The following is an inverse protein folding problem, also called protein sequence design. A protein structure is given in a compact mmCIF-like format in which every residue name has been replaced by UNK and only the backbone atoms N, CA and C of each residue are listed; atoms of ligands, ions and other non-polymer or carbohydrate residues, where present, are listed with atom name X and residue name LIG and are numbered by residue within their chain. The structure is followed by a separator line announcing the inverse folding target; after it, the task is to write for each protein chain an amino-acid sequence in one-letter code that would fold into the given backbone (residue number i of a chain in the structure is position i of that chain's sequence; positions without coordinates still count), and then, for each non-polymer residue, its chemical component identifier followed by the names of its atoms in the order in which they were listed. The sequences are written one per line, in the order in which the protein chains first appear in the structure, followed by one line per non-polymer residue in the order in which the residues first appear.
data_IF_381073562206
#
_entry.id   IF_381073562206
#
_cell.length_a   1.000
_cell.length_b   1.000
_cell.length_c   1.000
_cell.angle_alpha   90.00
_cell.angle_beta   90.00
_cell.angle_gamma   90.00
#
_symmetry.space_group_name_H-M   'P 1'
#
loop_
_entity.id
_entity.type
_entity.pdbx_description
1 polymer ?
#
# COMPACT_ATOMS: atom_id res chain seq x y z
N UNK A 1 -38.72 -56.97 4.41
CA UNK A 1 -37.75 -56.79 3.71
C UNK A 1 -37.84 -55.29 2.84
N UNK A 2 -38.44 -54.47 3.23
CA UNK A 2 -38.65 -53.00 2.68
C UNK A 2 -37.70 -51.60 3.58
N UNK A 3 -37.70 -52.05 4.68
CA UNK A 3 -36.96 -50.82 5.47
C UNK A 3 -35.77 -50.82 5.32
N UNK A 4 -34.59 -51.70 5.10
CA UNK A 4 -32.87 -51.26 4.91
C UNK A 4 -32.79 -51.14 4.22
N UNK A 5 -33.58 -51.00 2.23
CA UNK A 5 -33.39 -50.23 1.35
C UNK A 5 -33.45 -48.65 1.71
N UNK A 6 -34.72 -48.23 1.86
CA UNK A 6 -35.12 -47.12 2.54
C UNK A 6 -33.97 -46.29 3.51
N UNK A 7 -33.79 -47.10 4.41
CA UNK A 7 -32.59 -46.82 5.21
C UNK A 7 -30.98 -46.38 4.64
N UNK A 8 -30.90 -46.92 3.98
CA UNK A 8 -29.30 -46.85 2.78
C UNK A 8 -29.55 -45.86 1.44
N UNK A 9 -30.87 -45.75 1.12
CA UNK A 9 -31.02 -44.87 0.23
C UNK A 9 -30.94 -43.31 0.93
N UNK A 10 -31.36 -43.34 2.27
CA UNK A 10 -31.24 -41.87 3.29
C UNK A 10 -30.03 -41.68 3.38
N UNK A 11 -28.94 -42.87 4.06
CA UNK A 11 -27.58 -42.58 4.06
C UNK A 11 -26.82 -42.05 3.03
N UNK A 12 -27.45 -42.50 1.85
CA UNK A 12 -26.64 -41.88 0.37
C UNK A 12 -26.79 -40.60 0.05
N UNK A 13 -28.22 -40.22 0.66
CA UNK A 13 -28.83 -38.79 0.46
C UNK A 13 -28.26 -37.83 1.44
N UNK A 14 -27.77 -37.81 2.48
CA UNK A 14 -27.24 -37.49 3.61
C UNK A 14 -25.84 -37.02 3.55
N UNK A 15 -25.21 -38.73 2.57
CA UNK A 15 -23.87 -38.38 2.64
C UNK A 15 -23.25 -37.50 1.21
N UNK A 16 -24.06 -37.11 0.80
CA UNK A 16 -23.52 -36.37 -0.81
C UNK A 16 -24.66 -34.91 0.25
N UNK A 17 -25.03 -34.79 0.85
CA UNK A 17 -25.57 -33.29 1.66
C UNK A 17 -23.89 -32.54 2.46
N UNK A 18 -23.40 -33.58 2.67
CA UNK A 18 -21.97 -32.88 3.75
C UNK A 18 -20.85 -32.72 2.66
N UNK A 19 -20.94 -33.15 1.17
CA UNK A 19 -20.22 -32.93 0.54
C UNK A 19 -20.22 -31.85 -0.12
N UNK A 20 -21.27 -31.01 0.07
CA UNK A 20 -21.84 -29.86 -0.65
C UNK A 20 -21.41 -28.76 0.38
N UNK A 21 -21.30 -28.97 1.41
CA UNK A 21 -20.56 -28.26 2.35
C UNK A 21 -19.14 -27.87 2.85
N UNK A 22 -18.00 -28.55 2.01
CA UNK A 22 -16.91 -28.69 2.37
C UNK A 22 -16.30 -27.21 1.28
N UNK A 23 -17.23 -26.54 0.53
CA UNK A 23 -16.76 -25.49 -0.20
C UNK A 23 -16.33 -24.28 0.68
N UNK A 24 -16.69 -24.24 1.63
CA UNK A 24 -17.09 -22.36 1.91
C UNK A 24 -15.83 -22.29 3.10
N UNK A 25 -14.41 -23.16 2.67
CA UNK A 25 -13.43 -22.33 3.53
C UNK A 25 -12.93 -21.36 2.36
N UNK A 26 -12.45 -20.06 2.66
CA UNK A 26 -11.94 -18.95 1.88
C UNK A 26 -10.40 -19.44 2.27
N UNK A 27 -9.50 -19.41 1.14
CA UNK A 27 -8.20 -19.46 1.07
C UNK A 27 -7.70 -18.46 1.97
N UNK A 28 -6.63 -18.86 2.94
CA UNK A 28 -5.64 -18.13 3.68
C UNK A 28 -4.85 -17.53 2.98
N UNK A 29 -5.03 -15.71 2.90
CA UNK A 29 -4.54 -15.33 1.79
C UNK A 29 -2.81 -15.11 2.53
N UNK A 30 -1.84 -14.85 1.90
CA UNK A 30 -0.65 -15.32 1.49
C UNK A 30 0.32 -14.27 2.44
N UNK A 31 -0.26 -12.82 2.21
CA UNK A 31 -0.48 -11.64 2.96
C UNK A 31 -0.92 -10.93 4.13
N UNK A 32 -0.76 -10.67 5.04
CA UNK A 32 -1.82 -9.90 5.93
C UNK A 32 -1.80 -8.47 5.77
N UNK A 33 -2.46 -8.11 5.30
CA UNK A 33 -2.60 -6.46 5.13
C UNK A 33 -2.91 -5.68 6.45
N UNK A 34 -3.73 -6.27 7.30
CA UNK A 34 -3.86 -5.69 8.65
C UNK A 34 -4.11 -3.70 8.45
N UNK A 35 -4.86 -3.17 7.73
CA UNK A 35 -5.41 -1.80 7.96
C UNK A 35 -4.94 -1.19 6.82
N UNK A 36 -3.57 -1.82 6.09
CA UNK A 36 -2.77 -1.12 5.05
C UNK A 36 -3.76 -0.03 4.03
N UNK A 37 -5.04 -0.70 3.71
CA UNK A 37 -6.13 -0.38 2.53
C UNK A 37 -6.47 0.97 3.27
N UNK A 38 -6.97 0.76 4.31
CA UNK A 38 -7.76 2.17 5.24
C UNK A 38 -6.34 2.85 5.62
N UNK A 39 -5.16 3.07 5.39
CA UNK A 39 -3.93 3.77 6.23
C UNK A 39 -3.61 4.70 4.58
N UNK A 40 -3.70 3.66 3.07
CA UNK A 40 -3.73 4.68 2.04
C UNK A 40 -4.97 5.55 1.83
N UNK A 41 -6.10 5.16 1.80
CA UNK A 41 -7.08 6.11 1.06
C UNK A 41 -6.88 6.95 2.69
N UNK A 42 -6.65 7.14 3.96
CA UNK A 42 -6.47 8.22 4.65
C UNK A 42 -5.22 9.29 4.31
N UNK A 43 -4.37 8.78 3.65
CA UNK A 43 -3.42 9.32 3.48
C UNK A 43 -3.48 10.42 2.47
N UNK A 44 -4.44 9.56 1.42
CA UNK A 44 -4.95 10.79 0.07
C UNK A 44 -6.00 11.75 0.98
N UNK A 45 -6.38 11.47 2.04
CA UNK A 45 -7.30 12.53 2.73
C UNK A 45 -6.58 13.86 3.37
N UNK A 46 -5.13 13.44 3.57
CA UNK A 46 -4.16 14.11 4.44
C UNK A 46 -4.59 14.21 5.72
N UNK A 47 -4.85 13.01 5.91
CA UNK A 47 -4.62 12.79 7.68
C UNK A 47 -3.26 12.66 8.33
N UNK A 48 -3.39 12.49 9.64
CA UNK A 48 -2.12 12.99 9.97
C UNK A 48 -1.22 11.90 9.73
N UNK A 49 0.36 11.65 9.12
CA UNK A 49 1.00 10.82 9.07
C UNK A 49 1.48 10.10 10.06
N UNK A 50 1.41 10.87 11.30
CA UNK A 50 2.39 10.07 12.81
C UNK A 50 0.76 8.93 12.83
N UNK A 51 -0.72 9.06 12.89
CA UNK A 51 -1.45 8.34 13.42
C UNK A 51 -1.61 7.23 11.88
N UNK A 52 -0.72 7.26 10.82
CA UNK A 52 -0.28 6.52 9.85
C UNK A 52 0.17 5.11 10.31
N UNK A 53 1.33 6.34 10.21
CA UNK A 53 2.79 5.22 11.47
C UNK A 53 2.25 4.13 12.24
N UNK A 54 1.50 5.07 13.42
CA UNK A 54 1.03 4.36 14.74
C UNK A 54 0.10 3.12 14.28
N UNK A 55 -1.18 2.94 13.01
CA UNK A 55 -1.73 2.31 12.84
C UNK A 55 -0.86 1.23 11.85
N UNK A 56 0.00 1.46 10.77
CA UNK A 56 0.98 0.38 10.28
C UNK A 56 2.12 -0.39 11.08
N UNK A 57 2.37 0.38 12.51
CA UNK A 57 3.15 -0.53 13.03
C UNK A 57 2.54 -1.53 13.94
N UNK A 58 1.30 -0.61 14.45
CA UNK A 58 0.24 -2.19 15.19
C UNK A 58 -0.35 -3.03 13.90
N UNK A 59 -0.54 -2.62 12.72
CA UNK A 59 -0.85 -4.01 11.44
C UNK A 59 0.53 -4.36 11.63
N UNK A 60 1.48 -4.06 11.70
CA UNK A 60 3.08 -5.28 11.60
C UNK A 60 3.43 -5.40 13.01
N UNK A 61 2.47 -5.89 14.04
CA UNK A 61 2.66 -6.22 15.78
C UNK A 61 1.35 -7.31 15.61
N UNK A 62 0.67 -6.75 14.64
CA UNK A 62 -0.47 -7.76 14.68
C UNK A 62 0.35 -9.17 13.58
N UNK A 63 0.75 -8.91 12.54
CA UNK A 63 1.10 -9.34 11.40
C UNK A 63 1.97 -10.87 11.92
N UNK A 64 3.28 -10.41 12.58
CA UNK A 64 3.90 -10.96 13.21
C UNK A 64 3.19 -11.99 14.37
N UNK A 65 2.70 -11.11 15.36
CA UNK A 65 2.15 -12.19 16.06
C UNK A 65 1.13 -13.27 15.71
N UNK A 66 0.66 -13.25 14.51
CA UNK A 66 -0.05 -14.21 13.06
C UNK A 66 1.27 -15.27 12.76
N UNK A 67 2.18 -14.73 12.84
CA UNK A 67 3.62 -15.75 12.04
C UNK A 67 3.38 -15.48 10.44
N UNK A 68 2.55 -14.21 10.11
CA UNK A 68 2.21 -13.70 8.72
C UNK A 68 3.46 -13.43 7.59
N UNK A 69 3.23 -12.98 6.62
CA UNK A 69 3.78 -12.36 6.24
C UNK A 69 3.29 -10.72 5.70
N UNK A 70 4.64 -10.19 5.92
CA UNK A 70 4.21 -8.66 5.80
C UNK A 70 3.81 -8.36 4.13
N UNK A 71 3.29 -7.80 3.53
CA UNK A 71 3.11 -7.63 1.94
C UNK A 71 3.99 -6.62 1.56
N UNK A 72 4.54 -6.85 0.29
CA UNK A 72 5.46 -5.87 -0.64
C UNK A 72 5.23 -4.38 -0.64
N UNK A 73 6.40 -3.65 -0.43
CA UNK A 73 5.38 -2.07 -0.14
C UNK A 73 5.23 -1.95 1.27
N UNK A 74 4.94 -2.44 2.05
CA UNK A 74 4.75 -1.86 3.77
C UNK A 74 5.76 -1.10 4.32
N UNK A 75 7.07 -2.12 4.48
CA UNK A 75 7.96 -1.25 4.92
C UNK A 75 8.72 0.46 3.91
N UNK A 76 8.27 0.12 2.55
CA UNK A 76 8.64 1.38 2.13
C UNK A 76 7.36 2.04 2.35
N UNK A 77 6.10 1.61 2.48
CA UNK A 77 5.36 2.77 3.15
C UNK A 77 5.72 3.71 3.91
N UNK A 78 6.30 2.72 5.55
CA UNK A 78 6.90 3.11 6.79
C UNK A 78 8.01 4.34 6.40
N UNK A 79 8.66 3.74 5.59
CA UNK A 79 9.86 4.28 5.54
C UNK A 79 9.33 6.01 4.71
N UNK A 80 8.67 5.71 3.96
CA UNK A 80 8.18 7.31 3.26
C UNK A 80 7.45 8.10 4.40
N UNK A 81 6.73 7.77 4.97
CA UNK A 81 6.07 8.01 6.02
C UNK A 81 7.21 8.78 7.10
N UNK A 82 7.78 8.32 7.43
CA UNK A 82 9.12 8.35 8.18
C UNK A 82 10.41 9.53 7.53
N UNK A 83 10.18 9.47 6.19
CA UNK A 83 11.00 10.48 5.72
C UNK A 83 10.26 11.89 5.46
N UNK A 84 8.27 12.08 5.39
CA UNK A 84 7.83 13.13 5.70
C UNK A 84 8.12 13.27 6.84
N UNK A 85 8.30 12.85 7.85
CA UNK A 85 8.10 13.80 9.28
C UNK A 85 9.64 13.95 10.26
N UNK A 86 10.70 13.96 8.83
CA UNK A 86 11.80 13.88 9.08
C UNK A 86 12.72 13.02 10.16
N UNK A 87 12.20 11.85 9.81
CA UNK A 87 12.73 10.43 11.24
C UNK A 87 13.83 9.77 9.99
N UNK A 88 14.65 10.35 9.66
CA UNK A 88 15.68 9.68 8.52
C UNK A 88 15.95 8.14 9.14
N UNK A 89 16.56 8.38 10.16
CA UNK A 89 16.95 6.73 10.62
C UNK A 89 16.06 5.83 10.71
N UNK A 90 14.82 5.71 11.22
CA UNK A 90 13.40 5.03 10.73
C UNK A 90 13.53 4.62 9.51
N UNK A 91 13.45 6.09 8.96
CA UNK A 91 13.05 5.58 7.31
C UNK A 91 14.41 4.36 6.63
N UNK A 92 15.60 4.34 6.63
CA UNK A 92 16.47 4.10 6.66
C UNK A 92 16.40 2.64 6.73
N UNK A 93 16.11 2.27 8.10
CA UNK A 93 15.61 0.99 8.64
C UNK A 93 14.16 0.01 7.83
N UNK A 94 13.42 0.79 7.90
CA UNK A 94 12.40 0.55 6.67
C UNK A 94 12.76 0.50 5.69
N UNK A 95 13.50 0.89 4.64
CA UNK A 95 14.00 0.93 3.12
C UNK A 95 14.69 -0.20 3.18
N UNK A 96 16.32 -0.14 4.13
CA UNK A 96 16.95 -2.27 4.35
C UNK A 96 16.00 -2.87 4.59
N UNK A 97 14.91 -3.01 5.75
CA UNK A 97 13.74 -4.15 5.61
C UNK A 97 13.23 -4.49 4.43
N UNK A 98 12.80 -3.82 4.17
CA UNK A 98 11.66 -3.40 2.21
C UNK A 98 12.54 -4.60 1.71
N UNK A 99 14.12 -3.77 1.32
CA UNK A 99 14.82 -4.44 0.62
C UNK A 99 15.48 -5.93 0.97
N UNK A 100 15.71 -6.21 2.43
CA UNK A 100 15.84 -7.65 3.03
C UNK A 100 14.54 -8.58 2.66
N UNK A 101 13.30 -8.31 2.62
CA UNK A 101 11.99 -8.74 2.61
C UNK A 101 11.91 -8.94 0.61
N UNK A 102 11.68 -8.06 -0.08
CA UNK A 102 11.61 -8.22 -1.15
C UNK A 102 12.82 -7.58 -2.14
N UNK A 103 13.69 -8.37 -2.64
CA UNK A 103 15.03 -8.08 -3.61
C UNK A 103 14.32 -7.53 -5.08
N UNK A 104 13.10 -7.38 -5.42
CA UNK A 104 12.89 -7.21 -6.59
C UNK A 104 12.82 -5.65 -6.45
N UNK A 105 12.40 -5.20 -4.85
CA UNK A 105 12.56 -3.29 -4.82
C UNK A 105 14.00 -2.91 -4.53
N UNK A 106 14.66 -3.75 -4.82
CA UNK A 106 16.46 -3.57 -3.67
C UNK A 106 16.75 -2.35 -5.22
N UNK A 107 16.72 -2.35 -6.44
CA UNK A 107 17.31 -1.12 -7.09
C UNK A 107 16.27 0.41 -6.65
N UNK A 108 15.56 0.12 -6.50
CA UNK A 108 14.36 1.06 -6.49
C UNK A 108 14.26 2.40 -4.92
N UNK A 109 15.34 0.95 -3.75
CA UNK A 109 15.71 1.16 -1.90
C UNK A 109 16.72 2.06 -2.28
N UNK A 110 17.74 1.84 -3.39
CA UNK A 110 19.21 1.63 -3.15
C UNK A 110 19.20 3.33 -3.63
N UNK A 111 18.21 3.28 -4.44
CA UNK A 111 18.31 4.96 -5.26
C UNK A 111 17.82 5.77 -4.33
N UNK A 112 16.72 5.84 -3.16
CA UNK A 112 16.14 5.96 -2.52
C UNK A 112 16.80 6.35 -1.14
N UNK A 113 17.82 5.63 -1.12
CA UNK A 113 19.16 5.83 0.17
C UNK A 113 20.11 6.13 -0.17
N UNK A 114 20.68 6.00 -1.78
CA UNK A 114 21.90 7.06 -2.48
C UNK A 114 21.46 8.46 -2.20
N UNK A 115 20.35 8.89 -2.40
CA UNK A 115 20.10 10.16 -2.47
C UNK A 115 19.63 11.02 -1.34
N UNK A 116 19.32 10.28 -0.55
CA UNK A 116 18.91 10.73 1.27
C UNK A 116 20.44 10.91 1.47
N UNK A 117 21.67 10.02 0.81
CA UNK A 117 23.30 10.61 1.81
C UNK A 117 23.67 11.73 0.70
N UNK A 118 22.94 12.16 -0.26
CA UNK A 118 23.26 13.05 -1.14
C UNK A 118 22.73 14.49 -0.92
N UNK A 119 21.47 14.90 -0.57
CA UNK A 119 20.89 15.80 -0.41
C UNK A 119 21.28 16.46 0.67
N UNK A 120 22.08 17.51 0.27
CA UNK A 120 22.40 18.67 1.06
C UNK A 120 20.54 19.84 0.53
N UNK A 121 19.40 18.69 0.76
CA UNK A 121 18.16 19.73 1.13
C UNK A 121 17.48 19.25 2.00
N UNK A 122 18.32 19.22 3.14
CA UNK A 122 16.87 19.35 4.16
C UNK A 122 16.30 20.28 4.30
N UNK A 123 16.99 21.57 3.73
CA UNK A 123 16.74 22.88 4.16
C UNK A 123 15.45 23.18 3.45
N UNK A 124 14.73 23.01 2.06
CA UNK A 124 13.91 23.51 1.46
C UNK A 124 12.40 22.10 1.53
N UNK A 125 11.71 22.24 2.60
CA UNK A 125 10.75 21.77 2.81
C UNK A 125 9.71 21.65 4.87
N UNK A 126 10.58 22.99 4.94
CA UNK A 126 10.12 23.29 6.58
C UNK A 126 9.48 24.69 6.09
N UNK A 127 8.78 24.46 5.10
CA UNK A 127 8.02 25.49 4.71
C UNK A 127 6.78 25.22 3.99
N UNK A 128 5.96 24.53 3.60
CA UNK A 128 4.81 23.80 3.54
C UNK A 128 3.49 23.65 4.27
N UNK A 129 3.50 24.25 5.29
CA UNK A 129 2.20 24.32 6.09
C UNK A 129 2.53 25.49 7.15
N UNK A 130 1.77 26.70 6.27
CA UNK A 130 1.08 27.87 6.89
C UNK A 130 1.16 29.05 5.81
N UNK A 131 -0.01 29.60 5.41
CA UNK A 131 -0.20 30.74 4.83
C UNK A 131 -1.24 30.37 3.30
N UNK A 132 -2.54 30.51 3.32
CA UNK A 132 -3.58 31.45 2.60
C UNK A 132 -3.32 32.75 2.28
N UNK A 133 -3.50 32.40 0.93
CA UNK A 133 -3.94 33.82 0.03
C UNK A 133 -3.34 34.04 -1.35
N UNK A 134 -4.32 34.10 -2.40
CA UNK A 134 -4.45 34.73 -3.33
C UNK A 134 -2.90 35.62 -4.13
N UNK A 135 -3.18 34.65 -5.43
CA UNK A 135 -1.86 35.74 -6.35
C UNK A 135 -2.17 34.58 -8.06
N UNK A 136 -3.11 35.46 -9.02
CA UNK A 136 -3.70 35.21 -10.17
C UNK A 136 -3.06 35.40 -11.21
N UNK A 137 -2.38 34.61 -11.87
CA UNK A 137 -1.62 35.03 -13.27
C UNK A 137 -2.04 34.29 -14.10
N UNK A 138 -3.10 34.32 -14.72
CA UNK A 138 -3.57 33.66 -16.19
C UNK A 138 -2.89 33.71 -17.39
N UNK A 139 -1.90 32.45 -17.86
CA UNK A 139 -1.57 32.88 -18.92
C UNK A 139 -2.60 32.30 -19.81
N UNK A 140 -3.16 33.30 -20.89
CA UNK A 140 -3.99 33.07 -21.74
C UNK A 140 -2.90 32.46 -23.09
N UNK A 141 -2.99 30.94 -23.75
CA UNK A 141 -2.85 30.77 -24.71
C UNK A 141 -3.09 31.17 -25.89
N UNK A 142 -3.57 32.64 -26.44
CA UNK A 142 -3.82 32.47 -27.81
C UNK A 142 -3.06 32.17 -28.75
N UNK A 143 -4.13 30.83 -29.36
CA UNK A 143 -4.04 29.93 -30.96
C UNK A 143 -4.18 31.62 -31.93
N UNK A 144 -3.51 31.50 -32.78
CA UNK A 144 -3.59 32.85 -34.15
C UNK A 144 -2.86 31.68 -35.33
N UNK A 145 -4.36 30.76 -35.94
CA UNK A 145 -3.80 30.24 -37.55
C UNK A 145 -3.57 31.66 -38.28
N UNK A 146 -2.20 31.68 -39.24
CA UNK A 146 -2.60 32.09 -40.31
C UNK A 146 -1.47 31.79 -41.37
N UNK A 147 -1.89 30.96 -42.13
CA UNK A 147 -2.16 30.84 -43.67
C UNK A 147 -0.60 31.53 -44.33
N UNK A 148 0.53 30.83 -45.05
CA UNK A 148 1.24 31.33 -45.78
C UNK A 148 2.08 29.94 -46.29
N UNK A 149 1.29 29.51 -47.76
CA UNK A 149 1.70 29.47 -49.09
C UNK A 149 3.08 29.14 -49.45
N UNK A 150 3.18 28.04 -49.86
CA UNK A 150 4.31 27.29 -50.77
C UNK A 150 4.31 28.23 -52.11
N UNK A 151 5.55 28.63 -52.89
CA UNK A 151 5.95 27.50 -53.65
C UNK A 151 7.48 27.67 -53.50
N UNK A 152 8.12 26.24 -53.57
CA UNK A 152 9.36 25.35 -54.09
C UNK A 152 9.20 24.26 -53.65
#
# INVERSE_FOLDING_TARGET
MMNTVMLHRAALLSAAGSLLLAGCAAPKPMYQWEGYQTQVYEYFKGESREAQITALESGLQKIQAQSGSVPPGYHAQLGLLYLNIGKGDQMIKEFQTEKTLFPESAPYMDFLLRNVKSDTRTEIKTGAAAGKDSGIATATATATATTARNPQ
#
